data_IF_032685973419
#
_entry.id   IF_032685973419
#
_cell.length_a   1.000
_cell.length_b   1.000
_cell.length_c   1.000
_cell.angle_alpha   90.00
_cell.angle_beta   90.00
_cell.angle_gamma   90.00
#
_symmetry.space_group_name_H-M   'P 1'
#
loop_
_entity.id
_entity.type
_entity.pdbx_description
1 polymer ?
#
# COMPACT_ATOMS: atom_id res chain seq x y z
N UNK A 1 12.96 -10.05 -15.27
CA UNK A 1 13.96 -8.90 -14.41
C UNK A 1 13.10 -9.03 -12.99
N UNK A 2 14.19 -9.44 -12.23
CA UNK A 2 13.18 -9.45 -10.47
C UNK A 2 13.17 -7.84 -10.16
N UNK A 3 11.93 -7.92 -9.29
CA UNK A 3 11.30 -5.90 -8.91
C UNK A 3 12.26 -5.74 -7.51
N UNK A 4 12.98 -4.88 -8.04
CA UNK A 4 14.18 -4.48 -6.46
C UNK A 4 12.98 -3.60 -5.80
N UNK A 5 11.80 -2.63 -6.02
CA UNK A 5 11.14 -1.97 -4.88
C UNK A 5 10.16 -2.36 -4.27
N UNK A 6 9.78 -1.95 -2.98
CA UNK A 6 8.75 -3.13 -1.97
C UNK A 6 7.24 -2.76 -2.42
N UNK A 7 7.27 -3.13 -3.67
CA UNK A 7 5.52 -3.36 -3.92
C UNK A 7 4.19 -3.76 -3.23
N UNK A 8 4.84 -4.43 -2.46
CA UNK A 8 3.52 -4.81 -1.20
C UNK A 8 3.36 -3.61 -0.12
N UNK A 9 4.69 -2.71 0.05
CA UNK A 9 4.64 -1.54 1.19
C UNK A 9 3.74 -0.67 0.32
N UNK A 10 4.71 -0.61 -0.90
CA UNK A 10 4.03 0.74 -1.48
C UNK A 10 2.22 0.89 -1.97
N UNK A 11 2.12 -0.78 -2.20
CA UNK A 11 0.54 -0.78 -2.17
C UNK A 11 -0.37 -0.43 -1.19
N UNK A 12 0.28 -0.77 0.31
CA UNK A 12 -0.59 -0.81 1.21
C UNK A 12 -0.36 1.30 2.01
N UNK A 13 0.83 1.34 1.60
CA UNK A 13 0.56 3.01 1.57
C UNK A 13 -0.28 3.65 0.99
N UNK A 14 0.05 3.57 -0.70
CA UNK A 14 -1.01 3.82 -1.33
C UNK A 14 -2.84 4.14 -1.06
N UNK A 15 -3.47 2.53 -0.44
CA UNK A 15 -4.40 2.41 0.33
C UNK A 15 -4.56 3.06 0.86
N UNK A 16 -4.09 3.08 2.20
CA UNK A 16 -3.71 4.16 3.17
C UNK A 16 -3.55 5.77 2.84
N UNK A 17 -3.06 6.76 2.04
CA UNK A 17 -2.34 7.53 1.97
C UNK A 17 -2.32 8.39 0.30
N UNK A 18 -3.69 7.98 -0.25
CA UNK A 18 -4.09 8.29 -1.59
C UNK A 18 -4.91 9.51 -1.63
N UNK A 19 -5.83 9.57 -0.56
CA UNK A 19 -6.96 10.52 -0.40
C UNK A 19 -6.93 12.35 -1.14
N UNK A 20 -4.86 12.29 -0.06
CA UNK A 20 -5.14 13.58 -0.64
C UNK A 20 -3.36 13.46 -1.12
N UNK A 21 -3.05 14.56 -2.15
CA UNK A 21 -1.88 14.64 -2.50
C UNK A 21 -0.61 15.30 -1.46
N UNK A 22 -1.00 16.04 -0.06
CA UNK A 22 -0.30 16.56 0.54
C UNK A 22 0.04 15.12 1.47
N UNK A 23 -0.90 13.76 1.44
CA UNK A 23 -0.19 13.18 2.14
C UNK A 23 0.00 11.76 1.70
N UNK A 24 -0.20 11.56 0.34
CA UNK A 24 0.43 11.02 -0.51
C UNK A 24 1.91 11.07 -0.82
N UNK A 25 2.06 12.77 -0.87
CA UNK A 25 3.68 12.93 -1.38
C UNK A 25 4.39 12.77 0.00
N UNK A 26 3.91 13.16 1.05
CA UNK A 26 4.60 12.72 2.45
C UNK A 26 5.06 11.19 2.72
N UNK A 27 3.94 10.44 2.53
CA UNK A 27 4.01 9.08 3.17
C UNK A 27 4.81 8.25 2.18
N UNK A 28 4.76 8.56 0.54
CA UNK A 28 5.71 7.97 -0.48
C UNK A 28 7.25 8.10 -0.01
N UNK A 29 7.45 9.23 0.57
CA UNK A 29 9.35 9.62 0.57
C UNK A 29 9.45 8.93 2.19
N UNK A 30 8.41 8.88 2.83
CA UNK A 30 8.71 7.76 4.21
C UNK A 30 8.97 6.60 3.67
N UNK A 31 7.99 6.03 2.57
CA UNK A 31 8.47 4.18 2.21
C UNK A 31 9.42 4.35 1.53
N UNK A 32 9.62 4.94 0.97
CA UNK A 32 10.83 4.89 0.23
C UNK A 32 12.30 4.85 1.60
N UNK A 33 12.33 5.66 2.29
CA UNK A 33 13.42 5.75 3.63
C UNK A 33 12.80 4.70 4.10
N UNK A 34 12.20 4.15 4.98
CA UNK A 34 11.98 2.91 5.28
C UNK A 34 12.57 1.66 4.47
N UNK A 35 12.30 2.07 3.40
CA UNK A 35 12.86 0.58 2.74
C UNK A 35 14.84 0.51 2.89
N UNK A 36 15.05 1.97 2.31
CA UNK A 36 16.50 1.82 2.04
C UNK A 36 17.19 1.59 3.63
N UNK A 37 16.10 2.03 4.41
CA UNK A 37 16.63 1.36 5.92
C UNK A 37 16.92 0.11 6.18
N UNK A 38 15.86 -0.65 5.91
CA UNK A 38 15.66 -2.05 5.93
C UNK A 38 16.83 -2.63 4.94
N UNK A 39 17.04 -2.33 4.15
CA UNK A 39 18.46 -2.67 3.46
C UNK A 39 19.37 -2.33 3.85
N UNK A 40 20.22 -1.11 4.55
CA UNK A 40 21.06 -0.84 4.79
C UNK A 40 20.57 -1.37 6.20
N UNK A 41 19.85 -1.61 7.14
CA UNK A 41 19.95 -2.40 8.45
C UNK A 41 20.47 -3.78 8.14
N UNK A 42 19.69 -4.53 6.83
CA UNK A 42 19.92 -5.58 6.63
C UNK A 42 21.81 -6.17 5.98
N UNK A 43 21.91 -5.71 5.28
CA UNK A 43 23.76 -5.27 5.26
C UNK A 43 24.44 -4.92 6.54
N UNK A 44 24.34 -4.00 6.89
CA UNK A 44 25.45 -4.43 8.24
C UNK A 44 25.18 -5.19 9.37
N UNK A 45 24.13 -5.83 9.53
CA UNK A 45 24.15 -6.96 10.52
C UNK A 45 23.87 -8.18 9.83
N UNK A 46 24.10 -8.59 8.55
CA UNK A 46 24.65 -9.89 7.81
C UNK A 46 25.74 -10.27 7.90
N UNK A 47 27.23 -9.45 8.61
CA UNK A 47 28.31 -9.96 8.96
C UNK A 47 28.38 -9.86 10.27
N UNK A 48 27.41 -9.92 11.09
CA UNK A 48 27.91 -9.80 12.38
C UNK A 48 26.57 -11.14 13.85
N UNK A 49 25.95 -11.51 12.58
CA UNK A 49 24.33 -12.07 13.28
C UNK A 49 24.23 -13.11 12.38
N UNK A 50 24.05 -14.37 12.90
CA UNK A 50 23.50 -15.63 12.49
C UNK A 50 21.55 -15.79 12.08
N UNK A 51 21.63 -15.99 10.80
CA UNK A 51 20.49 -15.48 10.15
C UNK A 51 18.90 -15.63 10.64
N UNK A 52 18.66 -16.37 11.76
CA UNK A 52 17.38 -16.32 12.39
C UNK A 52 17.20 -14.97 13.04
N UNK A 53 18.39 -15.06 14.11
CA UNK A 53 18.48 -13.59 14.95
C UNK A 53 18.50 -12.13 13.63
N UNK A 54 19.33 -12.18 12.69
CA UNK A 54 19.56 -10.93 11.90
C UNK A 54 17.76 -10.94 11.13
N UNK A 55 17.22 -12.08 10.63
CA UNK A 55 15.47 -11.46 10.00
C UNK A 55 14.51 -10.95 10.93
N UNK A 56 14.47 -11.42 12.47
CA UNK A 56 14.06 -11.03 13.79
C UNK A 56 14.19 -9.64 13.87
N UNK A 57 15.73 -8.76 14.17
CA UNK A 57 16.23 -7.93 14.39
C UNK A 57 15.54 -7.03 13.24
N UNK A 58 15.88 -7.25 12.19
CA UNK A 58 15.64 -6.23 10.47
C UNK A 58 13.61 -6.13 10.33
N UNK A 59 13.13 -7.02 10.57
CA UNK A 59 11.92 -7.26 11.09
C UNK A 59 11.12 -5.97 12.00
N UNK A 60 11.77 -6.36 13.24
CA UNK A 60 11.41 -5.53 14.32
C UNK A 60 11.97 -3.95 14.36
N UNK A 61 13.17 -3.77 13.96
CA UNK A 61 13.65 -2.34 14.07
C UNK A 61 13.19 -1.65 12.52
N UNK A 62 13.18 -2.00 11.04
CA UNK A 62 12.44 -1.60 10.51
C UNK A 62 11.05 -1.00 10.94
N UNK A 63 9.95 -1.75 11.36
CA UNK A 63 8.65 -1.73 11.50
C UNK A 63 8.65 -0.69 12.52
N UNK A 64 9.40 -0.85 13.62
CA UNK A 64 9.11 0.18 15.01
C UNK A 64 10.27 1.95 14.42
N UNK A 65 11.15 1.87 13.72
CA UNK A 65 11.46 3.42 13.01
C UNK A 65 10.78 3.60 12.22
N UNK A 66 9.86 3.02 11.36
CA UNK A 66 8.73 3.24 10.18
C UNK A 66 7.86 3.86 10.59
N UNK A 67 7.11 2.87 12.25
CA UNK A 67 5.98 3.38 12.59
C UNK A 67 6.43 5.21 13.39
N UNK A 68 7.69 5.16 13.92
CA UNK A 68 8.25 6.25 14.77
C UNK A 68 8.44 8.00 13.46
N UNK A 69 9.05 7.13 12.79
CA UNK A 69 8.97 8.64 11.81
C UNK A 69 7.97 9.01 10.82
N UNK A 70 7.14 7.93 10.68
CA UNK A 70 5.99 8.23 10.13
C UNK A 70 4.97 9.40 10.87
N UNK A 71 4.83 8.77 12.85
CA UNK A 71 4.54 10.05 13.56
C UNK A 71 4.95 11.04 13.80
N UNK A 72 6.29 11.30 13.61
CA UNK A 72 7.07 12.61 13.51
C UNK A 72 6.64 13.48 12.07
N UNK A 73 6.58 12.47 11.32
CA UNK A 73 6.39 13.49 9.64
C UNK A 73 5.13 13.80 9.76
N UNK A 74 4.28 13.00 9.85
CA UNK A 74 2.53 13.47 9.84
C UNK A 74 2.46 14.64 10.90
N UNK A 75 3.05 14.21 12.18
CA UNK A 75 3.11 15.39 13.37
C UNK A 75 3.67 16.93 12.46
N UNK A 76 4.96 16.75 11.67
CA UNK A 76 5.56 17.73 11.32
C UNK A 76 4.73 18.48 10.59
N UNK A 77 3.54 17.45 9.59
CA UNK A 77 2.18 18.26 8.53
C UNK A 77 1.08 18.83 9.50
N UNK A 78 1.26 18.91 10.50
CA UNK A 78 -0.11 19.60 11.03
C UNK A 78 -1.16 17.99 11.44
N UNK A 79 -1.41 16.72 10.85
CA UNK A 79 -2.05 16.26 11.09
C UNK A 79 -1.69 15.02 11.96
N UNK A 80 -2.37 14.29 12.60
CA UNK A 80 -2.31 13.45 13.42
C UNK A 80 -2.75 12.22 13.05
N UNK A 81 -1.73 10.92 13.32
CA UNK A 81 -2.29 9.92 12.78
C UNK A 81 -3.09 8.91 13.98
N UNK A 82 -3.97 8.57 13.63
CA UNK A 82 -5.08 7.61 14.82
C UNK A 82 -4.09 6.34 15.06
N UNK A 83 -4.35 5.80 16.39
CA UNK A 83 -3.55 4.49 16.59
C UNK A 83 -3.28 3.29 15.00
N UNK A 84 -4.94 3.17 14.96
CA UNK A 84 -4.74 2.16 13.92
C UNK A 84 -4.25 2.45 12.75
N UNK A 85 -4.26 3.73 12.13
CA UNK A 85 -3.17 4.32 10.97
C UNK A 85 -1.47 4.16 11.54
N UNK A 86 -1.47 4.62 12.14
CA UNK A 86 -0.03 4.10 13.35
C UNK A 86 0.18 2.73 12.86
N UNK A 87 -0.60 2.13 13.27
CA UNK A 87 -0.59 0.17 13.48
C UNK A 87 0.23 -0.07 12.17
N UNK A 88 -0.78 0.47 11.20
CA UNK A 88 -0.28 0.04 9.79
C UNK A 88 0.89 0.64 9.46
N UNK A 89 1.37 2.15 9.91
CA UNK A 89 2.82 2.34 8.95
C UNK A 89 3.62 1.27 9.50
N UNK A 90 3.78 0.41 11.00
CA UNK A 90 4.17 -0.41 11.47
C UNK A 90 4.53 -1.72 10.39
N UNK A 91 3.32 -1.79 10.06
CA UNK A 91 3.02 -3.13 8.87
C UNK A 91 3.94 -2.63 7.58
N UNK A 92 3.38 -1.52 6.89
CA UNK A 92 4.37 -0.97 5.80
C UNK A 92 5.85 -1.09 6.40
N UNK A 93 6.41 -0.72 7.43
CA UNK A 93 7.72 -1.37 7.87
C UNK A 93 8.32 -2.62 7.97
N UNK A 94 7.08 -3.53 7.85
CA UNK A 94 7.33 -5.16 8.25
C UNK A 94 7.67 -5.44 6.82
N UNK A 95 6.55 -4.85 5.69
CA UNK A 95 6.33 -5.16 4.75
C UNK A 95 8.21 -4.61 3.72
N UNK A 96 8.64 -3.32 3.82
CA UNK A 96 9.95 -2.96 3.81
C UNK A 96 11.09 -4.35 4.03
N UNK A 97 11.22 -4.58 5.72
CA UNK A 97 11.92 -5.24 5.83
C UNK A 97 11.78 -6.85 4.91
N UNK A 98 10.50 -7.45 5.27
CA UNK A 98 10.39 -8.79 4.31
C UNK A 98 10.68 -8.47 2.87
N UNK A 99 10.49 -7.31 1.62
CA UNK A 99 11.16 -7.29 0.28
C UNK A 99 12.69 -7.12 0.91
N UNK A 100 13.13 -6.56 1.69
CA UNK A 100 15.07 -6.34 1.79
C UNK A 100 15.48 -8.21 2.05
N UNK A 101 14.94 -8.95 2.69
CA UNK A 101 15.51 -9.92 2.81
C UNK A 101 15.10 -10.91 2.16
N UNK A 102 13.71 -10.89 1.54
CA UNK A 102 13.62 -11.78 0.08
C UNK A 102 14.70 -11.14 -1.18
N UNK A 103 14.94 -10.03 -1.41
CA UNK A 103 15.89 -9.37 -2.22
C UNK A 103 17.14 -10.06 -2.15
N UNK A 104 17.95 -9.99 -3.30
CA UNK A 104 19.21 -9.90 -3.66
C UNK A 104 19.58 -8.77 -4.34
N UNK A 105 19.31 -7.77 -3.20
CA UNK A 105 19.85 -6.59 -3.47
C UNK A 105 21.10 -6.41 -3.05
N UNK A 106 22.37 -6.28 -3.60
CA UNK A 106 23.54 -6.55 -3.76
C UNK A 106 24.28 -4.76 -3.15
N UNK A 107 23.15 -4.51 -2.64
CA UNK A 107 23.81 -2.80 -1.97
C UNK A 107 23.42 -1.97 -3.41
N UNK A 108 22.79 -2.06 -4.50
CA UNK A 108 22.44 -1.60 -5.32
C UNK A 108 21.17 -0.62 -5.04
N UNK A 109 21.65 0.59 -4.08
CA UNK A 109 20.89 1.92 -3.82
C UNK A 109 19.57 2.56 -4.77
N UNK A 110 21.06 2.48 -6.07
CA UNK A 110 20.32 3.62 -6.97
C UNK A 110 19.32 3.14 -7.88
N UNK A 111 19.30 1.95 -8.07
CA UNK A 111 18.36 0.87 -8.49
C UNK A 111 16.75 1.35 -7.74
N UNK A 112 16.75 0.88 -6.56
CA UNK A 112 16.05 0.56 -5.64
C UNK A 112 15.52 1.85 -5.19
N UNK A 113 16.03 3.02 -5.16
CA UNK A 113 15.63 4.55 -5.21
C UNK A 113 15.11 5.16 -6.58
N UNK A 114 15.31 4.72 -7.82
CA UNK A 114 15.17 4.84 -9.10
C UNK A 114 13.58 4.29 -9.51
N UNK A 115 13.76 2.73 -8.98
CA UNK A 115 12.55 2.12 -8.81
C UNK A 115 11.21 2.48 -7.80
N UNK A 116 11.51 3.34 -6.99
CA UNK A 116 10.59 3.73 -6.10
C UNK A 116 10.36 5.19 -6.51
N UNK A 117 11.02 5.81 -6.65
CA UNK A 117 11.03 6.85 -7.05
C UNK A 117 9.95 7.04 -8.68
N UNK A 118 9.83 5.72 -9.57
CA UNK A 118 8.53 6.06 -10.29
C UNK A 118 7.56 5.52 -10.15
N UNK A 119 7.82 4.74 -8.84
CA UNK A 119 6.26 4.02 -7.80
C UNK A 119 5.77 5.57 -7.64
N UNK A 120 6.34 6.53 -6.53
CA UNK A 120 6.08 7.58 -5.62
C UNK A 120 5.26 8.33 -6.84
N UNK A 121 5.78 9.12 -8.14
CA UNK A 121 5.55 9.52 -8.90
C UNK A 121 4.26 9.15 -9.29
N UNK A 122 4.12 7.71 -9.78
CA UNK A 122 1.98 7.54 -10.08
C UNK A 122 1.66 7.27 -9.12
N UNK A 123 1.88 7.48 -7.85
CA UNK A 123 1.07 7.36 -6.36
C UNK A 123 0.86 8.80 -6.35
N UNK A 124 1.57 10.28 -6.45
CA UNK A 124 1.30 11.55 -6.57
C UNK A 124 0.07 11.62 -7.68
N UNK A 125 0.72 11.46 -8.83
CA UNK A 125 -0.27 11.36 -9.51
C UNK A 125 -1.33 11.51 -9.51
N UNK A 126 -2.04 10.10 -9.45
CA UNK A 126 -3.44 9.47 -9.32
C UNK A 126 -3.65 9.68 -7.54
N UNK A 127 -2.83 10.26 -6.65
CA UNK A 127 -3.67 11.01 -5.31
C UNK A 127 -4.08 12.63 -6.17
N UNK A 128 -3.96 13.22 -6.58
CA UNK A 128 -3.89 14.61 -7.30
C UNK A 128 -5.09 14.14 -8.29
N UNK A 129 -5.32 13.43 -9.09
CA UNK A 129 -6.79 13.42 -9.83
C UNK A 129 -7.89 12.56 -8.91
N UNK A 130 -7.77 11.57 -7.44
CA UNK A 130 -8.69 11.55 -7.03
C UNK A 130 -8.74 12.31 -5.94
N UNK A 131 -8.12 13.28 -5.66
CA UNK A 131 -8.23 14.16 -4.64
C UNK A 131 -9.65 15.48 -5.30
N UNK A 132 -8.95 15.61 -7.02
CA UNK A 132 -9.68 16.61 -8.04
C UNK A 132 -10.98 16.02 -8.08
N UNK A 133 -11.10 14.73 -7.93
CA UNK A 133 -12.31 14.01 -8.70
C UNK A 133 -13.73 13.94 -7.03
N UNK A 134 -12.77 13.87 -6.19
CA UNK A 134 -13.73 13.95 -4.81
C UNK A 134 -14.29 15.44 -4.56
N UNK A 135 -13.14 16.26 -4.44
CA UNK A 135 -13.87 17.62 -3.97
C UNK A 135 -13.32 18.93 -4.97
N UNK A 136 -12.70 18.70 -6.07
CA UNK A 136 -11.93 19.58 -6.48
C UNK A 136 -11.08 20.75 -6.40
N UNK A 137 -10.91 19.70 -5.37
CA UNK A 137 -8.91 20.51 -4.42
C UNK A 137 -8.26 19.73 -5.33
N UNK A 138 -7.14 20.76 -4.99
CA UNK A 138 -5.68 20.08 -4.99
C UNK A 138 -4.91 20.29 -4.18
N UNK A 139 -4.04 19.88 -3.04
CA UNK A 139 -3.56 20.37 -2.20
C UNK A 139 -4.34 21.06 -1.17
N UNK A 140 -5.82 20.68 -1.13
CA UNK A 140 -6.61 21.95 -0.41
C UNK A 140 -7.26 23.07 -0.55
N UNK A 141 -6.27 23.28 -1.93
CA UNK A 141 -6.81 24.51 -2.75
C UNK A 141 -8.15 24.14 -3.49
N UNK A 142 -9.07 24.56 -3.88
CA UNK A 142 -10.55 24.36 -4.84
C UNK A 142 -9.55 25.12 -6.20
N UNK A 143 -9.54 24.30 -7.03
CA UNK A 143 -9.61 24.65 -8.17
C UNK A 143 -10.37 24.72 -9.51
N UNK A 144 -11.33 23.68 -9.60
CA UNK A 144 -12.61 23.89 -10.32
C UNK A 144 -13.71 22.64 -9.47
N UNK A 145 -14.50 23.63 -9.28
CA UNK A 145 -15.89 22.71 -8.84
C UNK A 145 -16.83 22.59 -10.12
N UNK A 146 -17.21 20.94 -10.61
CA UNK A 146 -17.95 20.28 -11.85
C UNK A 146 -18.61 18.88 -11.12
N UNK A 147 -19.57 19.25 -11.75
CA UNK A 147 -20.76 18.44 -11.80
C UNK A 147 -20.65 16.73 -11.22
N UNK A 148 -19.53 16.21 -11.83
CA UNK A 148 -19.24 15.05 -11.82
C UNK A 148 -18.12 14.55 -10.39
N UNK A 149 -18.02 15.72 -10.01
CA UNK A 149 -16.84 15.54 -8.73
C UNK A 149 -18.34 14.85 -7.01
N UNK A 150 -17.06 13.75 -6.75
CA UNK A 150 -17.88 12.80 -5.38
C UNK A 150 -17.41 12.35 -5.12
N UNK A 151 -17.34 13.11 -3.09
CA UNK A 151 -16.44 12.60 -2.07
C UNK A 151 -16.40 10.46 -2.13
N UNK A 152 -17.46 10.03 -3.23
CA UNK A 152 -17.22 8.58 -3.47
C UNK A 152 -15.92 8.46 -3.85
N UNK A 153 -14.75 8.92 -4.55
CA UNK A 153 -13.86 8.69 -5.06
C UNK A 153 -12.57 8.93 -4.23
N UNK A 154 -12.88 9.94 -2.57
CA UNK A 154 -12.35 9.56 -1.61
C UNK A 154 -12.45 8.43 -0.68
N UNK A 155 -13.17 7.40 -1.25
CA UNK A 155 -13.15 6.16 -0.46
C UNK A 155 -12.30 4.95 -0.92
N UNK A 156 -12.34 3.79 0.13
CA UNK A 156 -11.46 3.27 0.14
C UNK A 156 -11.40 2.28 -1.03
N UNK A 157 -12.43 1.93 -1.99
CA UNK A 157 -12.71 1.54 -2.98
C UNK A 157 -11.33 1.93 -4.69
N UNK A 158 -11.56 3.12 -4.14
CA UNK A 158 -10.69 4.01 -5.17
C UNK A 158 -9.47 4.19 -4.84
N UNK A 159 -9.11 3.73 -3.35
CA UNK A 159 -7.94 3.53 -2.85
C UNK A 159 -7.30 2.59 -4.00
N UNK A 160 -8.04 0.96 -3.71
CA UNK A 160 -7.25 -0.03 -3.92
C UNK A 160 -7.32 -0.02 -5.54
N UNK A 161 -8.34 0.61 -6.13
CA UNK A 161 -8.03 0.64 -7.44
C UNK A 161 -6.36 1.88 -8.02
N UNK A 162 -6.48 2.71 -7.03
CA UNK A 162 -5.18 3.10 -7.01
C UNK A 162 -3.72 2.87 -7.31
N UNK A 163 -3.92 1.84 -6.18
CA UNK A 163 -2.77 1.01 -5.98
C UNK A 163 -2.42 0.14 -6.63
N UNK A 164 -3.78 -0.42 -7.27
CA UNK A 164 -3.74 -1.12 -8.30
C UNK A 164 -3.04 -0.80 -9.98
N UNK A 165 -3.75 0.24 -10.27
CA UNK A 165 -3.09 1.27 -11.50
C UNK A 165 -1.47 2.20 -10.82
N UNK A 166 -1.18 2.37 -9.77
CA UNK A 166 0.07 2.72 -9.38
C UNK A 166 1.26 1.95 -9.72
N UNK A 167 0.62 0.90 -9.26
CA UNK A 167 1.42 -1.00 -9.68
C UNK A 167 1.80 -0.77 -10.71
N UNK A 168 0.51 -1.01 -11.94
CA UNK A 168 0.52 -1.28 -13.55
C UNK A 168 1.52 -0.53 -14.03
N UNK A 169 1.34 0.94 -13.54
CA UNK A 169 2.17 1.58 -14.43
C UNK A 169 2.86 2.13 -14.07
N UNK A 170 3.86 1.28 -12.87
CA UNK A 170 5.16 1.11 -12.66
C UNK A 170 5.61 0.16 -12.91
N UNK A 171 5.24 -0.93 -12.98
CA UNK A 171 5.61 -2.24 -14.11
C UNK A 171 5.77 -1.90 -15.37
N UNK A 172 4.38 -1.25 -16.39
CA UNK A 172 4.98 -1.01 -17.35
C UNK A 172 5.76 -0.04 -17.50
N UNK A 173 6.67 0.71 -17.34
CA UNK A 173 7.54 1.60 -17.37
C UNK A 173 8.59 0.95 -16.81
N UNK A 174 9.15 -0.02 -15.77
CA UNK A 174 9.89 -0.54 -15.83
C UNK A 174 10.12 -1.69 -16.55
N UNK A 175 9.05 -2.19 -17.25
CA UNK A 175 9.13 -3.53 -17.84
C UNK A 175 8.99 -4.80 -16.81
N UNK A 176 8.96 -4.67 -15.89
CA UNK A 176 9.08 -5.87 -14.57
C UNK A 176 7.62 -6.34 -14.68
N UNK A 177 7.65 -7.72 -13.71
CA UNK A 177 6.39 -8.34 -13.47
C UNK A 177 6.65 -8.73 -11.99
N UNK A 178 5.33 -8.18 -11.14
CA UNK A 178 4.67 -8.41 -9.37
C UNK A 178 4.82 -9.95 -9.48
N UNK A 179 5.13 -10.89 -9.90
CA UNK A 179 4.74 -12.57 -10.26
C UNK A 179 5.79 -12.64 -8.80
N UNK A 180 4.45 -13.59 -7.70
CA UNK A 180 5.12 -14.03 -6.34
C UNK A 180 5.35 -13.08 -5.15
N UNK A 181 4.61 -12.10 -5.23
CA UNK A 181 4.37 -11.20 -4.37
C UNK A 181 3.01 -11.52 -4.02
N UNK A 182 3.05 -11.68 -2.32
CA UNK A 182 1.69 -11.99 -1.45
C UNK A 182 0.83 -10.57 -1.52
N UNK A 183 0.35 -10.55 -2.51
CA UNK A 183 -1.06 -9.74 -2.24
C UNK A 183 -1.97 -9.51 -0.78
N UNK A 184 -1.84 -10.62 -0.20
CA UNK A 184 -2.75 -10.63 1.14
C UNK A 184 -1.93 -9.72 2.07
N UNK A 185 -0.51 -9.76 2.33
CA UNK A 185 0.17 -8.89 3.29
C UNK A 185 0.19 -7.49 2.78
N UNK A 186 -0.70 -6.96 1.86
CA UNK A 186 -1.44 -5.61 1.59
C UNK A 186 -2.45 -5.15 2.06
N UNK A 187 -3.54 -6.23 1.40
CA UNK A 187 -5.17 -5.91 1.53
C UNK A 187 -5.46 -6.38 2.86
N UNK A 188 -4.98 -7.63 3.35
CA UNK A 188 -5.52 -7.93 4.63
C UNK A 188 -5.58 -6.88 5.76
N UNK A 189 -4.36 -6.32 6.04
CA UNK A 189 -4.35 -5.46 6.80
C UNK A 189 -5.20 -4.14 6.46
N UNK A 190 -5.29 -3.73 5.48
CA UNK A 190 -5.85 -2.67 4.43
C UNK A 190 -6.98 -2.95 5.17
N UNK A 191 -7.69 -4.15 4.91
CA UNK A 191 -9.61 -4.34 5.01
C UNK A 191 -9.25 -4.55 6.41
N UNK A 192 -8.78 -4.90 7.42
CA UNK A 192 -9.35 -4.59 8.84
C UNK A 192 -9.26 -3.42 9.35
N UNK A 193 -8.94 -2.18 8.24
CA UNK A 193 -9.07 -1.60 8.94
C UNK A 193 -10.03 0.01 8.32
N UNK A 194 -10.39 -0.55 7.34
CA UNK A 194 -10.65 0.50 6.01
C UNK A 194 -12.18 -1.20 5.74
N UNK A 195 -12.89 -0.72 7.08
CA UNK A 195 -14.13 -2.33 6.97
C UNK A 195 -15.46 -1.38 5.42
N UNK A 196 -15.43 -2.59 4.48
CA UNK A 196 -16.07 -2.06 3.51
C UNK A 196 -17.44 -2.11 3.76
N UNK A 197 -18.20 -2.05 4.45
CA UNK A 197 -19.78 -2.40 5.33
C UNK A 197 -19.48 -2.25 6.40
N UNK A 198 -20.43 -1.99 7.64
CA UNK A 198 -20.85 -2.59 8.62
C UNK A 198 -22.26 -2.92 9.00
N UNK A 199 -22.30 -4.13 9.81
CA UNK A 199 -23.18 -4.87 9.75
C UNK A 199 -24.06 -4.76 11.30
N UNK A 200 -25.02 -4.47 11.58
CA UNK A 200 -25.82 -4.41 12.74
C UNK A 200 -26.82 -5.45 13.44
N UNK A 201 -26.49 -6.80 12.06
CA UNK A 201 -27.71 -7.97 12.76
C UNK A 201 -27.47 -8.58 13.78
N UNK A 202 -26.10 -8.76 14.04
CA UNK A 202 -25.43 -9.47 14.85
C UNK A 202 -24.78 -8.88 16.22
N UNK A 203 -24.71 -9.14 17.37
CA UNK A 203 -24.07 -8.50 18.38
C UNK A 203 -22.64 -7.93 17.93
N UNK A 204 -21.98 -7.06 18.24
CA UNK A 204 -20.92 -5.57 17.50
C UNK A 204 -19.34 -6.51 17.38
N UNK A 205 -19.67 -8.17 18.02
CA UNK A 205 -18.47 -8.76 18.32
C UNK A 205 -18.65 -9.34 17.03
N UNK A 206 -20.25 -10.32 16.83
CA UNK A 206 -20.15 -10.94 15.95
C UNK A 206 -20.30 -10.11 14.28
N UNK A 207 -20.43 -9.11 13.93
CA UNK A 207 -20.68 -8.33 13.47
C UNK A 207 -19.61 -7.93 12.66
N UNK A 208 -18.43 -7.18 13.79
CA UNK A 208 -17.14 -7.24 13.04
C UNK A 208 -16.40 -8.25 12.78
N UNK A 209 -16.60 -9.23 13.23
CA UNK A 209 -16.17 -10.98 12.35
C UNK A 209 -16.58 -10.95 11.04
N UNK A 210 -17.67 -11.06 10.82
CA UNK A 210 -18.29 -11.04 9.80
C UNK A 210 -18.01 -9.80 8.24
N UNK A 211 -17.84 -8.79 8.60
CA UNK A 211 -17.27 -7.60 7.95
C UNK A 211 -15.89 -7.76 7.54
N UNK A 212 -14.77 -8.21 8.52
CA UNK A 212 -13.76 -8.70 7.85
C UNK A 212 -13.69 -10.19 7.11
N UNK A 213 -14.38 -11.44 7.51
CA UNK A 213 -14.42 -12.50 6.92
C UNK A 213 -15.02 -12.37 5.64
N UNK A 214 -15.87 -11.70 5.22
CA UNK A 214 -16.80 -11.64 3.87
C UNK A 214 -16.13 -11.58 3.03
N UNK A 215 -15.13 -9.67 3.08
CA UNK A 215 -13.87 -9.59 1.68
C UNK A 215 -12.97 -10.50 1.72
N UNK A 216 -12.51 -10.68 2.42
CA UNK A 216 -11.09 -11.51 2.96
C UNK A 216 -11.55 -13.04 1.81
N UNK A 217 -12.51 -13.53 2.35
CA UNK A 217 -13.23 -14.69 1.64
C UNK A 217 -13.40 -14.44 -0.29
N UNK A 218 -14.15 -13.20 -0.07
CA UNK A 218 -14.16 -13.09 -1.34
C UNK A 218 -12.97 -12.52 -2.44
N UNK A 219 -12.25 -12.13 -1.92
CA UNK A 219 -10.98 -12.10 -2.30
C UNK A 219 -9.96 -12.85 -2.26
N UNK A 220 -10.26 -13.58 -1.80
CA UNK A 220 -9.51 -14.69 -1.82
C UNK A 220 -10.09 -15.78 -2.65
N UNK A 221 -11.32 -16.25 -2.93
CA UNK A 221 -12.05 -16.88 -4.30
C UNK A 221 -11.58 -15.90 -5.71
N UNK A 222 -11.50 -14.31 -5.89
CA UNK A 222 -10.82 -13.92 -6.93
C UNK A 222 -9.63 -14.04 -7.34
N UNK A 223 -8.72 -14.10 -6.33
CA UNK A 223 -7.35 -14.30 -6.37
C UNK A 223 -7.20 -15.61 -6.69
N UNK A 224 -7.51 -16.86 -6.49
CA UNK A 224 -7.99 -18.56 -7.31
C UNK A 224 -8.00 -18.01 -8.59
N UNK A 225 -9.10 -17.73 -8.58
CA UNK A 225 -9.37 -17.31 -10.54
C UNK A 225 -9.02 -16.59 -11.35
N UNK A 226 -8.39 -15.41 -10.77
CA UNK A 226 -7.25 -14.51 -11.27
C UNK A 226 -6.28 -15.66 -11.89
N UNK A 227 -5.79 -16.22 -11.34
CA UNK A 227 -4.52 -16.90 -11.84
C UNK A 227 -4.78 -17.72 -13.06
N UNK A 228 -6.02 -18.18 -13.92
CA UNK A 228 -6.03 -18.38 -15.10
C UNK A 228 -6.11 -17.48 -15.75
N UNK A 229 -6.62 -15.92 -15.30
CA UNK A 229 -6.40 -14.93 -16.37
C UNK A 229 -5.32 -14.59 -17.35
N UNK A 230 -5.87 -14.65 -18.69
CA UNK A 230 -4.62 -13.74 -19.76
C UNK A 230 -4.60 -11.63 -19.03
N UNK A 231 -3.44 -11.82 -18.48
CA UNK A 231 -3.58 -10.45 -18.15
C UNK A 231 -2.04 -10.09 -18.32
N UNK A 232 -1.84 -9.06 -19.03
CA UNK A 232 -0.78 -8.50 -19.55
C UNK A 232 0.39 -8.53 -18.42
N UNK A 233 1.64 -8.20 -18.91
CA UNK A 233 2.66 -8.70 -18.10
C UNK A 233 2.52 -7.33 -16.89
N UNK A 234 2.38 -6.11 -17.34
CA UNK A 234 2.35 -5.23 -16.03
C UNK A 234 1.12 -5.14 -15.41
N UNK A 235 -0.09 -5.23 -15.23
CA UNK A 235 -1.24 -5.80 -14.26
C UNK A 235 -0.70 -7.49 -13.71
N UNK A 236 -0.25 -8.35 -13.91
CA UNK A 236 0.06 -9.46 -13.58
C UNK A 236 0.35 -9.88 -12.13
N UNK A 237 -0.36 -9.99 -11.12
CA UNK A 237 0.01 -10.39 -9.67
C UNK A 237 -0.53 -9.25 -8.91
N UNK A 238 0.03 -8.80 -7.91
CA UNK A 238 -0.35 -7.68 -7.13
C UNK A 238 -1.08 -6.90 -7.69
N UNK A 239 -0.97 -6.24 -9.29
CA UNK A 239 -1.70 -5.45 -9.54
C UNK A 239 -3.04 -5.34 -9.65
N UNK A 240 -3.53 -6.59 -10.46
CA UNK A 240 -4.66 -7.00 -10.67
C UNK A 240 -5.56 -7.74 -9.05
N UNK A 241 -4.17 -7.84 -8.40
CA UNK A 241 -5.36 -7.87 -6.94
C UNK A 241 -5.86 -7.34 -6.46
N UNK A 242 -5.27 -5.86 -6.62
CA UNK A 242 -4.95 -4.70 -6.04
C UNK A 242 -6.91 -3.76 -6.79
N UNK A 243 -7.01 -4.18 -7.88
CA UNK A 243 -8.01 -4.11 -8.80
C UNK A 243 -9.04 -4.93 -8.09
N UNK A 244 -9.03 -5.60 -8.11
CA UNK A 244 -10.15 -6.84 -8.32
C UNK A 244 -10.55 -6.25 -6.55
N UNK A 245 -9.83 -5.99 -5.68
CA UNK A 245 -10.28 -5.14 -3.81
C UNK A 245 -11.19 -4.64 -4.33
N UNK A 246 -10.66 -3.42 -4.91
CA UNK A 246 -11.33 -2.21 -5.36
C UNK A 246 -12.93 -2.52 -5.89
N UNK A 247 -12.82 -3.35 -6.72
CA UNK A 247 -14.29 -3.71 -7.02
C UNK A 247 -15.03 -4.44 -6.37
N UNK A 248 -14.29 -5.34 -5.29
CA UNK A 248 -14.74 -6.28 -4.39
C UNK A 248 -15.61 -5.29 -3.74
N UNK A 249 -14.85 -4.20 -3.37
CA UNK A 249 -15.20 -3.35 -2.25
C UNK A 249 -16.39 -2.16 -2.76
N UNK A 250 -16.05 -1.74 -3.76
CA UNK A 250 -17.56 -1.00 -4.23
C UNK A 250 -18.74 -2.04 -4.18
N UNK A 251 -18.71 -3.01 -4.50
CA UNK A 251 -19.99 -4.19 -4.56
C UNK A 251 -20.44 -3.90 -3.04
N UNK A 252 -19.39 -4.28 -2.14
CA UNK A 252 -19.81 -4.41 -0.88
C UNK A 252 -20.54 -3.08 -0.62
N UNK A 253 -19.79 -2.05 -0.27
CA UNK A 253 -19.95 -0.56 -0.24
C UNK A 253 -21.64 0.01 -0.49
N UNK A 254 -22.24 -0.86 -1.59
CA UNK A 254 -23.60 -0.41 -1.98
C UNK A 254 -24.69 -1.14 -0.58
N UNK A 255 -24.24 -1.61 0.23
CA UNK A 255 -24.87 -2.47 1.12
C UNK A 255 -24.39 -1.84 2.86
#
# INVERSE_FOLDING_TARGET
>A
MKLKYPAEAFALGVILFSAGMREAFAAGILVILSAVFAELLKNLLEKALPAWSLRLCVYIASGAVCASVFLLGFAALGSLLDTGMWALTFVIGLLCAHQALRGDAEADYGDLLWESAVAWGFWILLAIVREFAAGGQIFGNTVLELSFQSAAFGEACFAFIAAGLVLAFTNGVLKKDCRGQNSFLAAVPAMLLLHPFTTRIFGEAAGLVLTILIPVALFFSVKQTLKFSRVSRSYRGLPADMLAAGIIYMILSIY
#
